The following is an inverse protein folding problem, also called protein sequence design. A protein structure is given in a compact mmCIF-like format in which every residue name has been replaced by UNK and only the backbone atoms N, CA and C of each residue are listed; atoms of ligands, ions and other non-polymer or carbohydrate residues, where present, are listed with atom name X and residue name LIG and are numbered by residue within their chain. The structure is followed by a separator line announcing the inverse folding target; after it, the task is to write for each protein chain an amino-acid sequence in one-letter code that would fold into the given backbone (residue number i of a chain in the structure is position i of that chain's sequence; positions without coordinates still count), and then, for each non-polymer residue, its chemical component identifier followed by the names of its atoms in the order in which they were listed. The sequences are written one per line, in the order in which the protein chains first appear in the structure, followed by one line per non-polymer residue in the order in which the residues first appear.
data_IF_610196449931
#
_entry.id   IF_610196449931
#
_cell.length_a   1.000
_cell.length_b   1.000
_cell.length_c   1.000
_cell.angle_alpha   90.00
_cell.angle_beta   90.00
_cell.angle_gamma   90.00
#
_symmetry.space_group_name_H-M   'P 1'
#
loop_
_entity.id
_entity.type
_entity.pdbx_description
1 polymer ?
#
# COMPACT_ATOMS: atom_id res chain seq x y z
N UNK A 1 33.02 14.48 -47.95
CA UNK A 1 33.72 13.80 -49.02
C UNK A 1 34.83 13.03 -48.90
N UNK A 2 34.60 11.53 -49.34
CA UNK A 2 35.67 10.30 -49.33
C UNK A 2 36.13 10.05 -47.86
N UNK A 3 35.01 8.73 -48.01
CA UNK A 3 35.76 7.31 -47.72
C UNK A 3 36.79 6.73 -48.18
N UNK A 4 37.05 5.25 -48.29
CA UNK A 4 36.53 4.27 -47.31
C UNK A 4 37.43 3.16 -46.42
N UNK A 5 37.38 2.58 -45.57
CA UNK A 5 37.95 0.96 -46.32
C UNK A 5 39.25 1.11 -46.08
N UNK A 6 39.80 0.41 -45.26
CA UNK A 6 41.49 -0.32 -44.47
C UNK A 6 41.12 -1.51 -43.87
N UNK A 7 41.44 -2.77 -44.87
CA UNK A 7 41.64 -3.92 -44.72
C UNK A 7 40.80 -5.25 -43.99
N UNK A 8 40.08 -5.37 -44.71
CA UNK A 8 39.80 -6.55 -44.10
C UNK A 8 41.49 -7.65 -43.96
N UNK A 9 41.67 -8.32 -43.45
CA UNK A 9 42.52 -9.55 -43.33
C UNK A 9 42.41 -10.47 -42.20
N UNK A 10 42.29 -11.85 -42.61
CA UNK A 10 42.28 -13.05 -41.34
C UNK A 10 40.94 -13.35 -40.65
N UNK A 11 40.23 -14.43 -41.02
CA UNK A 11 40.30 -15.94 -41.53
C UNK A 11 40.35 -16.78 -40.17
N UNK A 12 39.38 -16.86 -39.41
CA UNK A 12 39.62 -18.01 -39.55
C UNK A 12 37.69 -18.45 -38.06
N UNK A 13 37.51 -19.74 -38.45
CA UNK A 13 36.19 -19.54 -38.11
C UNK A 13 35.95 -20.44 -36.63
N UNK A 14 35.08 -20.78 -36.04
CA UNK A 14 34.09 -20.72 -35.01
C UNK A 14 34.37 -21.43 -33.37
N UNK A 15 35.08 -20.43 -32.51
CA UNK A 15 35.69 -21.15 -31.20
C UNK A 15 34.50 -21.62 -29.96
N UNK A 16 34.60 -22.40 -29.52
CA UNK A 16 33.60 -23.46 -28.79
C UNK A 16 32.14 -23.03 -28.09
N UNK A 17 31.43 -23.78 -27.58
CA UNK A 17 30.85 -23.25 -26.78
C UNK A 17 31.39 -23.51 -25.02
N UNK A 18 32.27 -22.39 -24.90
CA UNK A 18 32.41 -22.39 -23.26
C UNK A 18 31.54 -23.26 -22.36
N UNK A 19 31.62 -23.65 -21.35
CA UNK A 19 31.31 -24.10 -20.10
C UNK A 19 30.45 -23.18 -19.79
N UNK A 20 28.78 -23.22 -19.47
CA UNK A 20 28.38 -22.36 -18.80
C UNK A 20 28.49 -22.61 -17.02
N UNK A 21 29.06 -21.83 -16.53
CA UNK A 21 29.81 -22.01 -14.61
C UNK A 21 28.45 -21.31 -14.40
N UNK A 22 27.58 -22.37 -13.81
CA UNK A 22 27.05 -21.88 -12.58
C UNK A 22 27.42 -21.23 -11.39
N UNK A 23 27.75 -20.01 -11.17
CA UNK A 23 28.09 -19.39 -10.03
C UNK A 23 26.49 -19.32 -9.32
N UNK A 24 26.58 -20.13 -8.14
CA UNK A 24 25.91 -20.34 -7.04
C UNK A 24 25.60 -19.21 -6.70
N UNK A 25 24.81 -18.70 -7.16
CA UNK A 25 23.67 -17.64 -6.34
C UNK A 25 23.72 -18.00 -4.72
N UNK A 26 24.74 -17.95 -4.08
CA UNK A 26 24.66 -18.36 -2.29
C UNK A 26 23.00 -17.00 -1.99
N UNK A 27 22.35 -17.71 -1.38
CA UNK A 27 21.30 -16.68 -0.91
C UNK A 27 22.05 -16.43 -0.02
N UNK A 28 21.99 -14.78 0.12
CA UNK A 28 22.42 -13.99 1.27
C UNK A 28 21.82 -14.44 2.40
N UNK A 29 21.89 -14.64 3.96
CA UNK A 29 20.58 -15.08 4.85
C UNK A 29 19.99 -13.32 4.80
N UNK A 30 18.67 -13.16 5.36
CA UNK A 30 17.71 -12.43 4.87
C UNK A 30 18.30 -11.49 6.97
N UNK A 31 19.00 -10.52 6.54
CA UNK A 31 19.60 -10.38 7.73
C UNK A 31 18.21 -9.64 8.30
N UNK A 32 17.97 -9.61 10.19
CA UNK A 32 16.73 -9.51 10.50
C UNK A 32 17.08 -7.75 11.19
N UNK A 33 16.68 -7.29 10.48
CA UNK A 33 16.70 -5.37 10.53
C UNK A 33 16.59 -4.61 9.70
N UNK A 34 15.74 -4.58 8.63
CA UNK A 34 14.93 -3.69 8.38
C UNK A 34 14.07 -2.87 9.19
N UNK A 35 14.96 -1.99 9.98
CA UNK A 35 14.04 -0.73 10.16
C UNK A 35 13.04 -0.49 9.23
N UNK A 36 11.89 -0.53 10.16
CA UNK A 36 10.42 0.32 9.46
C UNK A 36 10.12 1.72 9.48
N UNK A 37 11.32 2.05 8.41
CA UNK A 37 11.20 3.30 8.32
C UNK A 37 9.64 3.75 7.50
N UNK A 38 8.64 3.49 8.09
CA UNK A 38 7.24 3.98 7.64
C UNK A 38 6.47 4.09 8.78
N UNK A 39 5.53 5.15 8.63
CA UNK A 39 4.67 5.55 9.57
C UNK A 39 3.82 3.92 10.36
N UNK A 40 3.94 3.71 11.46
CA UNK A 40 3.80 2.32 12.18
C UNK A 40 2.28 2.67 11.69
N UNK A 41 1.50 1.04 11.72
CA UNK A 41 0.47 0.88 11.37
C UNK A 41 -0.80 1.77 12.52
N UNK A 42 0.11 1.14 14.07
CA UNK A 42 -1.07 2.25 14.41
C UNK A 42 -1.62 3.56 14.55
N UNK A 43 0.11 4.54 13.57
CA UNK A 43 -0.22 5.57 13.38
C UNK A 43 -1.33 6.13 12.20
N UNK A 44 -0.88 5.11 11.31
CA UNK A 44 -1.75 5.06 9.98
C UNK A 44 -3.27 4.48 10.12
N UNK A 45 -3.43 4.00 11.32
CA UNK A 45 -4.91 3.82 11.97
C UNK A 45 -5.31 4.74 12.86
N UNK A 46 -4.32 5.51 13.46
CA UNK A 46 -5.22 6.63 13.93
C UNK A 46 -5.26 7.95 13.23
N UNK A 47 -5.13 7.75 12.21
CA UNK A 47 -4.90 8.70 11.30
C UNK A 47 -6.59 8.43 10.20
N UNK A 48 -6.41 7.16 9.77
CA UNK A 48 -8.00 6.65 9.40
C UNK A 48 -9.11 7.35 10.52
N UNK A 49 -8.72 6.71 11.78
CA UNK A 49 -9.98 7.13 13.08
C UNK A 49 -10.07 8.69 12.91
N UNK A 50 -9.33 9.33 12.73
CA UNK A 50 -9.37 10.96 12.95
C UNK A 50 -10.07 11.26 11.22
N UNK A 51 -10.13 10.77 10.23
CA UNK A 51 -10.82 11.11 8.88
C UNK A 51 -11.92 10.32 8.64
N UNK A 52 -12.40 9.24 9.27
CA UNK A 52 -13.44 8.83 9.84
C UNK A 52 -14.58 10.00 10.12
N UNK A 53 -13.85 10.43 11.86
CA UNK A 53 -14.06 11.52 12.50
C UNK A 53 -14.60 12.79 11.59
N UNK A 54 -13.78 13.13 10.93
CA UNK A 54 -13.97 14.07 9.79
C UNK A 54 -15.22 13.84 8.80
N UNK A 55 -15.39 12.69 8.47
CA UNK A 55 -16.40 12.02 7.49
C UNK A 55 -18.23 12.11 8.13
N UNK A 56 -18.12 12.08 9.26
CA UNK A 56 -19.60 11.57 10.13
C UNK A 56 -19.50 13.62 10.43
N UNK A 57 -18.74 14.51 10.71
CA UNK A 57 -18.96 15.84 11.41
C UNK A 57 -19.49 16.23 10.20
N UNK A 58 -18.66 16.09 8.48
CA UNK A 58 -19.20 16.37 7.04
C UNK A 58 -20.48 15.87 7.05
N UNK A 59 -21.16 15.00 7.42
CA UNK A 59 -22.11 14.53 6.74
C UNK A 59 -23.67 15.28 8.18
N UNK A 60 -23.14 15.62 9.51
CA UNK A 60 -23.61 15.81 10.47
C UNK A 60 -24.00 17.48 9.78
N UNK A 61 -22.99 17.87 9.46
CA UNK A 61 -23.13 19.48 8.82
C UNK A 61 -23.93 19.49 7.63
N UNK A 62 -24.22 18.31 6.73
CA UNK A 62 -24.28 18.49 5.63
C UNK A 62 -26.34 18.30 5.93
N UNK A 63 -26.36 17.32 6.87
CA UNK A 63 -27.90 17.10 7.21
C UNK A 63 -28.44 17.75 7.99
N UNK A 64 -27.75 18.61 8.93
CA UNK A 64 -28.52 20.18 9.32
C UNK A 64 -28.80 20.49 8.14
N UNK A 65 -27.47 21.15 7.72
CA UNK A 65 -27.86 22.50 6.36
C UNK A 65 -28.87 21.98 5.66
N UNK A 66 -29.51 20.98 5.27
CA UNK A 66 -30.54 20.31 4.98
C UNK A 66 -31.64 20.38 5.16
N UNK A 67 -31.96 20.17 6.77
CA UNK A 67 -33.42 20.43 7.47
C UNK A 67 -33.10 21.62 7.43
N UNK A 68 -32.29 22.04 7.63
CA UNK A 68 -32.58 23.84 7.99
C UNK A 68 -33.04 24.74 6.61
N UNK A 69 -32.87 23.88 5.27
CA UNK A 69 -32.84 24.54 4.24
C UNK A 69 -32.16 25.28 3.73
N UNK A 70 -30.91 25.41 4.16
CA UNK A 70 -29.32 25.80 3.90
C UNK A 70 -28.89 25.46 2.87
N UNK A 71 -29.18 24.26 2.56
CA UNK A 71 -29.03 22.75 1.49
C UNK A 71 -30.35 22.48 0.79
N UNK A 72 -30.57 22.12 -0.66
CA UNK A 72 -31.37 21.45 -1.19
C UNK A 72 -30.92 20.26 -1.76
N UNK A 73 -29.12 19.27 -1.56
CA UNK A 73 -29.22 18.89 -2.43
C UNK A 73 -28.94 17.94 -1.47
N UNK A 74 -30.40 16.78 -1.28
CA UNK A 74 -30.26 15.68 -0.70
C UNK A 74 -29.24 14.57 -1.29
N UNK A 75 -29.32 14.24 -2.57
CA UNK A 75 -28.16 13.08 -2.71
C UNK A 75 -26.91 13.39 -2.09
N UNK A 76 -26.26 14.37 -2.04
CA UNK A 76 -24.70 15.02 -1.06
C UNK A 76 -24.93 14.75 0.12
N UNK A 77 -25.83 14.87 0.59
CA UNK A 77 -26.05 14.54 2.00
C UNK A 77 -25.89 13.48 2.51
N UNK A 78 -26.71 12.55 1.50
CA UNK A 78 -26.99 10.43 1.52
C UNK A 78 -26.20 10.12 1.18
N UNK A 79 -25.05 10.82 0.05
CA UNK A 79 -23.52 10.19 -0.16
C UNK A 79 -22.32 10.33 1.19
N UNK A 80 -22.40 11.69 1.61
CA UNK A 80 -21.71 11.96 2.71
C UNK A 80 -22.12 10.88 3.80
N UNK A 81 -23.20 10.70 4.46
CA UNK A 81 -23.98 9.91 5.29
C UNK A 81 -22.95 8.48 5.03
N UNK A 82 -23.35 7.93 3.84
CA UNK A 82 -22.92 6.87 3.45
C UNK A 82 -21.69 6.22 3.59
N UNK A 83 -20.63 7.26 3.21
CA UNK A 83 -19.27 7.48 3.13
C UNK A 83 -18.64 7.09 4.15
N UNK A 84 -19.62 8.63 5.69
CA UNK A 84 -18.95 8.26 6.86
C UNK A 84 -19.46 6.50 7.42
N UNK A 85 -20.30 6.35 7.30
CA UNK A 85 -20.96 5.24 7.79
C UNK A 85 -19.97 3.74 7.14
N UNK A 86 -19.62 3.70 5.58
CA UNK A 86 -18.84 2.78 5.46
C UNK A 86 -17.43 2.47 5.73
N UNK A 87 -17.18 3.75 5.95
CA UNK A 87 -15.62 4.37 6.21
C UNK A 87 -15.77 3.53 8.22
N UNK A 88 -16.41 3.70 8.97
CA UNK A 88 -16.47 3.52 10.01
C UNK A 88 -16.90 2.26 10.52
N UNK A 89 -17.62 1.22 9.40
CA UNK A 89 -17.70 -0.32 9.32
C UNK A 89 -16.16 -0.54 9.02
N UNK A 90 -15.45 0.00 8.16
CA UNK A 90 -14.20 -0.63 7.67
C UNK A 90 -13.26 -0.48 8.83
N UNK A 91 -13.27 0.36 10.03
CA UNK A 91 -12.44 0.64 10.91
C UNK A 91 -12.86 -0.29 11.94
N UNK A 92 -14.34 -0.57 12.27
CA UNK A 92 -14.44 -1.50 12.96
C UNK A 92 -14.01 -3.29 12.45
N UNK A 93 -14.16 -3.44 11.79
CA UNK A 93 -13.73 -4.62 10.94
C UNK A 93 -12.06 -4.42 11.36
N UNK A 94 -11.52 -3.77 10.99
CA UNK A 94 -9.94 -3.21 11.30
C UNK A 94 -9.59 -3.79 13.13
N UNK A 95 -10.34 -2.64 13.68
CA UNK A 95 -10.54 -3.26 15.07
C UNK A 95 -10.78 -4.36 15.86
N UNK A 96 -11.88 -5.17 14.85
CA UNK A 96 -12.07 -6.57 15.52
C UNK A 96 -10.63 -7.41 15.36
N UNK A 97 -9.99 -7.61 14.17
CA UNK A 97 -9.18 -8.14 13.44
C UNK A 97 -7.39 -7.95 14.62
N UNK A 98 -7.17 -6.75 14.77
CA UNK A 98 -6.34 -6.52 15.98
C UNK A 98 -7.00 -6.97 17.48
N UNK A 99 -7.87 -7.29 17.58
CA UNK A 99 -8.33 -7.45 18.99
C UNK A 99 -8.28 -9.43 18.83
N UNK A 100 -8.07 -10.02 17.94
CA UNK A 100 -8.14 -11.07 17.56
C UNK A 100 -6.81 -11.44 17.45
N UNK A 101 -5.95 -10.46 16.21
CA UNK A 101 -4.49 -11.25 16.82
C UNK A 101 -3.79 -10.93 18.19
N UNK A 102 -3.99 -9.98 18.41
CA UNK A 102 -3.54 -9.64 20.24
C UNK A 102 -3.87 -10.69 20.72
N UNK A 103 -5.48 -11.84 20.77
CA UNK A 103 -5.31 -12.83 21.60
C UNK A 103 -4.73 -13.97 20.90
N UNK A 104 -4.41 -14.11 19.59
CA UNK A 104 -3.53 -15.32 19.22
C UNK A 104 -2.16 -15.12 19.65
N UNK A 105 -1.81 -14.11 19.79
CA UNK A 105 -0.35 -13.66 20.19
C UNK A 105 -0.36 -14.30 21.69
N UNK A 106 -1.39 -14.02 22.60
CA UNK A 106 -1.40 -14.38 24.01
C UNK A 106 -1.68 -16.09 23.91
N UNK A 107 -2.25 -16.45 23.09
CA UNK A 107 -2.45 -18.03 23.42
C UNK A 107 -1.40 -18.56 22.79
N UNK A 108 -0.42 -17.96 21.82
CA UNK A 108 0.92 -18.39 21.69
C UNK A 108 2.29 -18.70 22.71
N UNK A 109 1.46 -17.79 23.68
CA UNK A 109 2.69 -17.45 24.74
C UNK A 109 2.64 -18.69 26.21
N UNK A 110 1.45 -19.29 25.83
CA UNK A 110 1.41 -20.65 27.18
C UNK A 110 1.91 -21.90 26.84
#
# INVERSE_FOLDING_TARGET
MHDPIGHISGSQGPAGLGPLNPKSRAASPLAPGSDVSGKSFIEEMKGQLAEVNRLQAEADVAAEDLVAGRRDDLEGVMIATEKADTAFKMVLAVRNKLVDAYEEVKNLRV
#
